data_IF_239446905508
#
_entry.id   IF_239446905508
#
_cell.length_a   1.000
_cell.length_b   1.000
_cell.length_c   1.000
_cell.angle_alpha   90.00
_cell.angle_beta   90.00
_cell.angle_gamma   90.00
#
_symmetry.space_group_name_H-M   'P 1'
#
loop_
_entity.id
_entity.type
_entity.pdbx_description
1 polymer ?
#
# COMPACT_ATOMS: atom_id res chain seq x y z
N UNK A 1 -26.92 13.72 -5.27
CA UNK A 1 -25.70 13.06 -4.71
C UNK A 1 -25.79 12.10 -4.16
N UNK A 2 -27.38 12.08 -3.67
CA UNK A 2 -27.82 11.25 -2.29
C UNK A 2 -27.52 9.56 -2.70
N UNK A 3 -27.36 9.26 -3.61
CA UNK A 3 -27.63 8.15 -4.37
C UNK A 3 -25.97 7.24 -4.21
N UNK A 4 -25.04 8.31 -4.41
CA UNK A 4 -23.50 7.62 -4.09
C UNK A 4 -23.48 7.91 -2.66
N UNK A 5 -23.43 8.72 -1.86
CA UNK A 5 -23.52 8.44 -0.57
C UNK A 5 -24.67 7.48 0.35
N UNK A 6 -25.27 6.80 -0.08
CA UNK A 6 -26.52 5.87 0.66
C UNK A 6 -25.03 4.46 0.16
N UNK A 7 -24.50 4.48 -1.33
CA UNK A 7 -24.05 3.28 -2.33
C UNK A 7 -23.08 3.50 -0.86
N UNK A 8 -22.05 4.83 -0.56
CA UNK A 8 -20.52 4.25 0.26
C UNK A 8 -20.93 4.32 1.64
N UNK A 9 -22.06 4.76 2.43
CA UNK A 9 -22.22 4.13 3.85
C UNK A 9 -22.47 2.24 3.62
N UNK A 10 -23.07 1.96 3.02
CA UNK A 10 -23.04 0.64 2.40
C UNK A 10 -22.44 -0.32 2.19
N UNK A 11 -21.61 0.27 1.46
CA UNK A 11 -19.78 0.04 1.71
C UNK A 11 -19.61 -0.38 2.53
N UNK A 12 -19.16 0.77 3.54
CA UNK A 12 -18.66 0.67 4.91
C UNK A 12 -18.92 -0.24 6.30
N UNK A 13 -20.14 -0.50 5.83
CA UNK A 13 -20.90 -1.54 6.73
C UNK A 13 -20.75 -2.71 6.41
N UNK A 14 -20.12 -3.22 4.86
CA UNK A 14 -19.94 -4.45 4.19
C UNK A 14 -19.53 -4.67 3.42
N UNK A 15 -17.88 -4.63 2.42
CA UNK A 15 -18.04 -5.32 1.14
C UNK A 15 -18.33 -6.43 0.36
N UNK A 16 -19.21 -6.80 1.03
CA UNK A 16 -20.29 -7.95 0.15
C UNK A 16 -20.84 -7.46 0.32
N UNK A 17 -21.71 -7.74 -1.26
CA UNK A 17 -22.79 -7.05 -1.63
C UNK A 17 -23.32 -8.08 -1.84
N UNK A 18 -24.45 -8.97 -0.79
CA UNK A 18 -25.37 -9.86 -0.66
C UNK A 18 -26.49 -9.89 -1.99
N UNK A 19 -27.33 -10.77 -2.51
CA UNK A 19 -28.08 -10.37 -3.48
C UNK A 19 -29.21 -9.97 -2.93
N UNK A 20 -29.71 -10.60 -1.68
CA UNK A 20 -30.68 -9.66 -0.98
C UNK A 20 -30.53 -8.59 -1.00
N UNK A 21 -29.39 -7.97 -0.18
CA UNK A 21 -29.19 -6.66 0.29
C UNK A 21 -28.82 -5.53 -1.42
N UNK A 22 -28.35 -6.48 -2.57
CA UNK A 22 -28.16 -5.74 -3.95
C UNK A 22 -29.65 -5.48 -4.69
N UNK A 23 -30.49 -6.01 -4.33
CA UNK A 23 -31.87 -5.78 -4.44
C UNK A 23 -32.64 -4.53 -3.70
N UNK A 24 -32.28 -4.97 -2.02
CA UNK A 24 -33.31 -3.84 -1.58
C UNK A 24 -32.47 -2.86 -2.14
N UNK A 25 -31.29 -1.87 -2.39
CA UNK A 25 -30.41 -1.26 -2.76
C UNK A 25 -31.25 -0.59 -3.96
N UNK A 26 -31.06 -1.61 -4.77
CA UNK A 26 -31.22 -1.08 -6.44
C UNK A 26 -32.93 -0.59 -6.36
N UNK A 27 -33.85 -1.03 -5.23
CA UNK A 27 -35.28 -0.38 -4.75
C UNK A 27 -34.95 0.50 -4.25
N UNK A 28 -34.64 0.90 -3.25
CA UNK A 28 -34.57 2.46 -2.59
C UNK A 28 -33.66 3.28 -3.17
N UNK A 29 -32.82 2.95 -4.27
CA UNK A 29 -32.24 3.76 -5.32
C UNK A 29 -32.56 4.18 -6.41
N UNK A 30 -33.75 3.45 -6.67
CA UNK A 30 -34.56 3.59 -8.01
C UNK A 30 -33.34 3.21 -9.05
N UNK A 31 -32.49 2.33 -8.95
CA UNK A 31 -31.61 2.20 -9.67
C UNK A 31 -31.82 0.30 -10.33
N UNK A 32 -30.79 0.27 -11.57
CA UNK A 32 -30.59 -1.31 -12.00
C UNK A 32 -29.67 -2.10 -11.27
N UNK A 33 -30.39 -3.46 -10.50
CA UNK A 33 -28.79 -4.50 -9.80
C UNK A 33 -27.46 -4.42 -10.32
N UNK A 34 -27.60 -3.64 -11.99
CA UNK A 34 -26.50 -4.19 -12.60
C UNK A 34 -25.23 -3.22 -12.54
N UNK A 35 -26.19 -1.77 -12.48
CA UNK A 35 -25.99 -0.32 -11.74
C UNK A 35 -25.38 -0.35 -10.37
N UNK A 36 -25.66 -1.01 -9.41
CA UNK A 36 -25.32 -1.33 -8.02
C UNK A 36 -23.73 -2.04 -8.31
N UNK A 37 -23.96 -3.53 -9.03
CA UNK A 37 -22.86 -4.36 -9.23
C UNK A 37 -21.76 -3.62 -9.67
N UNK A 38 -21.60 -2.95 -10.90
CA UNK A 38 -20.78 -2.13 -11.41
C UNK A 38 -20.20 -1.36 -10.06
N UNK A 39 -21.00 -0.28 -9.74
CA UNK A 39 -20.66 0.17 -8.71
C UNK A 39 -19.93 -0.56 -7.46
N UNK A 40 -20.19 -1.32 -7.27
CA UNK A 40 -19.37 -2.00 -5.78
C UNK A 40 -18.11 -2.42 -6.56
N UNK A 41 -18.33 -2.95 -7.68
CA UNK A 41 -16.74 -3.42 -8.69
C UNK A 41 -15.90 -1.91 -8.40
N UNK A 42 -16.33 -1.18 -9.36
CA UNK A 42 -15.28 0.48 -9.59
C UNK A 42 -15.03 0.87 -7.83
N UNK A 43 -15.84 0.29 -6.97
CA UNK A 43 -15.38 0.82 -5.52
C UNK A 43 -14.07 -0.06 -5.47
N UNK A 44 -14.21 -1.21 -5.16
CA UNK A 44 -13.09 -2.25 -4.40
C UNK A 44 -11.96 -1.76 -5.40
N UNK A 45 -11.96 -1.92 -6.59
CA UNK A 45 -11.24 -1.48 -7.32
C UNK A 45 -10.93 -0.51 -7.37
N UNK A 46 -11.08 0.64 -6.86
CA UNK A 46 -10.05 2.16 -6.34
C UNK A 46 -9.85 1.98 -4.93
N UNK A 47 -10.25 1.14 -4.08
CA UNK A 47 -9.67 0.73 -2.72
C UNK A 47 -8.52 -0.08 -2.62
N UNK A 48 -9.08 -0.87 -3.42
CA UNK A 48 -7.27 -2.01 -3.59
C UNK A 48 -6.39 -1.16 -4.49
N UNK A 49 -6.16 -0.59 -5.35
CA UNK A 49 -5.48 0.81 -6.18
C UNK A 49 -4.82 1.96 -4.95
N UNK A 50 -6.04 2.36 -4.45
CA UNK A 50 -5.36 3.20 -2.60
C UNK A 50 -4.46 2.12 -1.89
N UNK A 51 -4.90 1.16 -1.58
CA UNK A 51 -4.42 0.38 -0.47
C UNK A 51 -2.60 -0.21 -0.91
N UNK A 52 -2.59 -0.40 -2.68
CA UNK A 52 -1.94 -0.76 -3.05
C UNK A 52 -0.50 0.61 -3.35
N UNK A 53 -0.78 1.39 -3.28
CA UNK A 53 -0.08 2.99 -3.47
C UNK A 53 -0.16 3.24 -1.92
N UNK A 54 -0.16 2.87 -0.85
CA UNK A 54 -0.03 3.16 0.29
C UNK A 54 1.37 1.75 0.64
N UNK A 55 0.73 1.01 0.19
CA UNK A 55 1.79 -0.41 0.92
C UNK A 55 2.80 -0.36 -0.10
N UNK A 56 3.11 0.37 -1.44
CA UNK A 56 3.95 0.67 -2.03
C UNK A 56 4.90 1.94 -1.27
N UNK A 57 4.52 3.02 -1.26
CA UNK A 57 4.82 4.26 -0.37
C UNK A 57 5.49 3.27 0.80
N UNK A 58 4.85 2.70 1.77
CA UNK A 58 5.52 2.37 3.09
C UNK A 58 6.90 2.07 2.97
N UNK A 59 6.75 0.28 1.63
CA UNK A 59 8.02 -0.02 0.90
C UNK A 59 8.80 0.78 0.23
N UNK A 60 8.42 1.65 -0.04
CA UNK A 60 9.86 2.62 -0.55
C UNK A 60 10.46 3.31 0.75
N UNK A 61 9.86 3.77 1.29
CA UNK A 61 9.96 4.34 2.51
C UNK A 61 11.31 3.27 2.90
N UNK A 62 10.80 2.32 3.59
CA UNK A 62 11.92 1.30 4.38
C UNK A 62 12.68 0.94 3.51
N UNK A 63 12.51 0.89 2.01
CA UNK A 63 13.89 0.42 1.03
C UNK A 63 15.03 2.06 1.19
N UNK A 64 14.69 3.08 0.93
CA UNK A 64 15.51 3.61 1.06
C UNK A 64 16.22 3.97 2.17
N UNK A 65 15.55 4.11 3.41
CA UNK A 65 16.44 3.92 4.90
C UNK A 65 16.94 2.88 4.89
N UNK A 66 17.01 1.74 4.42
CA UNK A 66 17.61 0.51 4.61
C UNK A 66 19.20 0.65 3.67
N UNK A 67 18.65 1.30 2.33
CA UNK A 67 19.41 1.57 1.43
C UNK A 67 20.78 2.95 2.37
N UNK A 68 20.34 3.32 2.86
CA UNK A 68 21.43 4.77 3.62
C UNK A 68 21.60 4.36 4.19
N UNK A 69 21.42 3.04 5.75
CA UNK A 69 21.93 2.34 6.46
C UNK A 69 22.82 1.41 5.48
N UNK A 70 22.71 1.15 4.94
CA UNK A 70 23.99 0.20 3.67
C UNK A 70 24.93 0.67 3.77
N UNK A 71 24.64 1.71 2.80
CA UNK A 71 25.75 2.69 2.34
C UNK A 71 26.90 3.11 3.96
N UNK A 72 26.10 3.61 4.79
CA UNK A 72 26.89 4.17 5.84
C UNK A 72 27.61 2.84 6.25
N UNK A 73 27.50 1.83 6.69
CA UNK A 73 27.94 0.41 6.66
C UNK A 73 28.92 -0.28 5.94
N UNK A 74 28.76 0.30 4.70
CA UNK A 74 29.66 0.10 3.62
C UNK A 74 31.11 0.88 3.47
N UNK A 75 30.52 2.29 3.50
CA UNK A 75 31.91 3.09 4.09
C UNK A 75 32.37 2.56 5.16
N UNK A 76 32.46 2.67 6.00
CA UNK A 76 32.51 2.45 7.75
C UNK A 76 33.22 0.49 7.28
N UNK A 77 33.01 -0.18 6.73
CA UNK A 77 33.78 -1.27 6.71
C UNK A 77 35.24 -1.15 5.58
N UNK A 78 35.12 0.03 4.47
CA UNK A 78 36.05 0.56 3.76
C UNK A 78 36.85 0.85 4.60
N UNK A 79 36.51 2.01 5.35
CA UNK A 79 37.13 2.55 6.44
C UNK A 79 38.21 2.01 7.39
N UNK A 80 37.55 0.89 8.02
CA UNK A 80 37.79 -0.33 8.79
C UNK A 80 39.06 -1.21 8.20
N UNK A 81 39.24 -1.60 6.96
CA UNK A 81 39.70 -2.23 6.06
C UNK A 81 41.05 -1.69 5.77
N UNK A 82 40.85 -0.12 5.30
CA UNK A 82 41.96 0.55 5.18
C UNK A 82 43.23 0.66 6.63
N UNK A 83 42.46 0.64 7.73
CA UNK A 83 42.87 0.95 9.01
C UNK A 83 43.77 -0.37 9.12
N UNK A 84 42.88 -1.81 9.14
CA UNK A 84 43.24 -2.84 9.22
C UNK A 84 45.06 -3.30 8.38
N UNK A 85 44.87 -2.77 7.29
CA UNK A 85 45.82 -2.80 5.86
C UNK A 85 46.70 -2.12 6.44
N UNK A 86 46.77 -0.31 7.52
CA UNK A 86 47.58 0.36 7.50
C UNK A 86 48.49 -0.22 8.80
N UNK A 87 48.04 -0.94 9.70
CA UNK A 87 48.13 -1.43 10.78
C UNK A 87 49.27 -2.35 10.61
N UNK A 88 48.46 -3.25 9.70
CA UNK A 88 49.40 -4.62 9.17
C UNK A 88 50.70 -4.64 8.01
N UNK A 89 50.68 -3.76 7.56
CA UNK A 89 52.05 -2.97 7.07
C UNK A 89 53.11 -2.34 7.85
N UNK A 90 52.70 -1.37 8.87
CA UNK A 90 53.58 -0.72 9.88
C UNK A 90 54.14 -2.17 11.03
N UNK A 91 53.14 -2.93 11.17
CA UNK A 91 53.75 -4.17 11.93
C UNK A 91 54.78 -4.83 11.68
N UNK A 92 54.67 -4.57 10.45
CA UNK A 92 56.07 -5.67 9.76
C UNK A 92 57.22 -4.85 9.10
N UNK A 93 57.20 -3.81 9.92
CA UNK A 93 58.58 -3.56 9.02
C UNK A 93 59.43 -2.60 10.42
#
# INVERSE_FOLDING_TARGET
>A
MEQVKTLEKTFELGNKLEPERKMQLARALGLQPRQIAIWFQNRRARWKTKQLEKDYDTLKLKFDALKAENDRLQTHNEKLQAEVINLTIFSRS
#
